data_IF_079287370532
#
_entry.id   IF_079287370532
#
_cell.length_a   1.000
_cell.length_b   1.000
_cell.length_c   1.000
_cell.angle_alpha   90.00
_cell.angle_beta   90.00
_cell.angle_gamma   90.00
#
_symmetry.space_group_name_H-M   'P 1'
#
loop_
_entity.id
_entity.type
_entity.pdbx_description
1 polymer ?
#
# COMPACT_ATOMS: atom_id res chain seq x y z
N UNK A 1 18.48 -0.39 -10.26
CA UNK A 1 18.40 0.19 -11.21
C UNK A 1 17.61 -0.12 -12.15
N UNK A 2 17.28 -1.74 -12.55
CA UNK A 2 16.44 -2.09 -13.56
C UNK A 2 14.70 -2.30 -13.15
N UNK A 3 14.29 -1.17 -11.51
CA UNK A 3 12.94 -1.66 -11.48
C UNK A 3 12.26 0.13 -11.57
N UNK A 4 13.34 1.07 -11.39
CA UNK A 4 12.64 1.93 -11.51
C UNK A 4 11.61 2.90 -12.61
N UNK A 5 11.94 2.07 -13.44
CA UNK A 5 11.16 2.13 -15.41
C UNK A 5 9.99 1.90 -14.96
N UNK A 6 9.55 0.85 -14.25
CA UNK A 6 8.11 0.10 -13.73
C UNK A 6 7.16 1.03 -13.04
N UNK A 7 6.05 0.87 -13.60
CA UNK A 7 5.22 1.84 -12.45
C UNK A 7 4.65 0.78 -11.12
N UNK A 8 5.17 -0.49 -10.66
CA UNK A 8 4.58 -0.75 -9.50
C UNK A 8 4.99 -0.54 -8.29
N UNK A 9 4.78 -0.80 -7.27
CA UNK A 9 4.93 -0.26 -6.41
C UNK A 9 5.02 -1.46 -4.94
N UNK A 10 4.70 -2.60 -5.32
CA UNK A 10 4.95 -3.40 -5.04
C UNK A 10 5.23 -4.90 -5.28
N UNK A 11 6.73 -5.68 -4.97
CA UNK A 11 7.25 -6.65 -5.84
C UNK A 11 7.42 -8.06 -5.30
N UNK A 12 6.72 -9.16 -5.32
CA UNK A 12 6.65 -10.46 -4.82
C UNK A 12 8.21 -10.78 -4.70
N UNK A 13 8.71 -11.34 -3.78
CA UNK A 13 9.87 -11.93 -3.50
C UNK A 13 9.81 -13.34 -3.38
N UNK A 14 10.12 -14.12 -4.24
CA UNK A 14 10.54 -15.17 -4.71
C UNK A 14 11.79 -16.41 -3.93
N UNK A 15 12.23 -17.44 -3.58
CA UNK A 15 13.25 -18.02 -2.77
C UNK A 15 14.03 -18.65 -4.49
N UNK A 16 15.20 -18.75 -4.32
CA UNK A 16 15.65 -19.51 -5.67
C UNK A 16 15.36 -18.94 -7.03
N UNK A 17 14.94 -17.75 -7.43
CA UNK A 17 14.08 -17.54 -8.44
C UNK A 17 13.22 -18.55 -9.24
N UNK A 18 12.54 -19.49 -7.83
CA UNK A 18 11.52 -20.14 -8.38
C UNK A 18 9.93 -19.23 -8.17
N UNK A 19 9.15 -19.02 -9.09
CA UNK A 19 8.21 -18.52 -9.26
C UNK A 19 7.34 -18.83 -7.62
N UNK A 20 7.18 -20.24 -7.81
CA UNK A 20 6.45 -21.13 -6.76
C UNK A 20 6.36 -20.88 -5.61
N UNK A 21 7.79 -20.65 -5.14
CA UNK A 21 7.87 -20.06 -3.91
C UNK A 21 8.01 -18.72 -3.38
N UNK A 22 6.90 -18.24 -3.20
CA UNK A 22 6.72 -16.34 -2.88
C UNK A 22 7.10 -16.60 -1.48
N UNK A 23 8.31 -15.69 -0.82
CA UNK A 23 8.10 -15.39 0.54
C UNK A 23 7.21 -14.73 0.68
N UNK A 24 7.01 -13.76 0.26
CA UNK A 24 6.65 -12.54 0.66
C UNK A 24 6.58 -11.21 -0.24
N UNK A 25 6.06 -9.71 0.07
CA UNK A 25 6.29 -8.99 -1.31
C UNK A 25 7.72 -7.52 -0.26
N UNK A 26 8.02 -6.89 -1.13
CA UNK A 26 8.35 -5.50 -0.56
C UNK A 26 7.90 -4.69 -0.99
N UNK A 27 7.85 -3.35 -0.79
CA UNK A 27 7.26 -2.16 -1.02
C UNK A 27 8.40 -0.81 -1.63
N UNK A 28 8.83 -0.46 -3.14
CA UNK A 28 9.32 -0.12 -3.00
C UNK A 28 10.03 1.09 -2.84
N UNK A 29 9.09 2.04 -1.99
CA UNK A 29 9.29 3.28 -1.03
C UNK A 29 10.04 2.76 -0.25
N UNK A 30 9.84 1.68 0.75
CA UNK A 30 10.90 1.23 1.78
C UNK A 30 11.91 0.64 1.48
N UNK A 31 12.33 0.31 0.34
CA UNK A 31 13.30 0.22 -0.53
C UNK A 31 14.25 1.52 -0.68
N UNK A 32 13.58 2.38 -0.97
CA UNK A 32 14.14 3.34 -1.43
C UNK A 32 14.57 4.57 0.05
N UNK A 33 13.89 4.53 1.15
CA UNK A 33 14.21 5.26 2.20
C UNK A 33 15.39 4.55 2.86
N UNK A 34 15.31 3.04 3.17
CA UNK A 34 16.38 2.40 3.65
C UNK A 34 17.39 2.61 2.89
N UNK A 35 17.63 2.15 1.54
CA UNK A 35 18.90 2.45 0.66
C UNK A 35 19.52 4.11 0.69
N UNK A 36 18.97 5.06 1.29
CA UNK A 36 18.85 6.45 1.74
C UNK A 36 20.08 6.66 3.43
N UNK A 37 19.64 5.62 3.99
CA UNK A 37 20.05 5.28 5.50
C UNK A 37 21.47 4.28 4.97
N UNK A 38 21.13 2.87 4.75
CA UNK A 38 21.85 2.04 4.47
C UNK A 38 21.72 1.14 3.22
N UNK A 39 22.06 1.17 2.29
CA UNK A 39 21.77 0.43 1.30
C UNK A 39 22.51 -0.56 1.32
N UNK A 40 23.28 -1.42 1.90
CA UNK A 40 23.52 -2.75 2.66
C UNK A 40 22.51 -3.42 3.10
N UNK A 41 21.19 -3.11 3.37
CA UNK A 41 20.80 -4.12 3.77
C UNK A 41 19.51 -4.93 2.82
N UNK A 42 19.61 -6.06 3.54
CA UNK A 42 19.23 -7.22 3.39
C UNK A 42 17.91 -6.97 2.31
N UNK A 43 16.83 -7.25 1.27
CA UNK A 43 15.61 -7.47 1.21
C UNK A 43 14.75 -8.13 1.78
N UNK A 44 15.12 -9.38 2.29
CA UNK A 44 14.81 -9.75 3.47
C UNK A 44 14.16 -9.47 5.04
N UNK A 45 14.92 -7.96 4.78
CA UNK A 45 14.26 -7.16 6.79
C UNK A 45 13.31 -6.56 6.27
N UNK A 46 13.25 -5.86 4.94
CA UNK A 46 11.86 -5.14 4.02
C UNK A 46 10.97 -6.29 3.89
N UNK A 47 10.84 -7.16 4.02
CA UNK A 47 9.87 -8.40 3.42
C UNK A 47 8.71 -7.90 4.20
N UNK A 48 7.24 -8.01 3.69
CA UNK A 48 5.74 -7.89 4.44
C UNK A 48 5.69 -9.25 3.81
N UNK A 49 4.85 -9.70 5.04
CA UNK A 49 3.99 -10.74 4.71
C UNK A 49 3.01 -11.05 3.46
N UNK A 50 2.86 -12.02 2.74
CA UNK A 50 1.90 -12.20 1.82
C UNK A 50 1.12 -13.67 2.10
N UNK A 51 -0.04 -13.53 1.68
CA UNK A 51 -1.16 -15.12 1.99
C UNK A 51 -1.64 -15.27 0.63
N UNK A 52 -1.21 -16.36 0.97
CA UNK A 52 -1.71 -17.25 -0.77
C UNK A 52 -3.12 -17.68 -0.08
N UNK A 53 -3.96 -17.68 -1.63
CA UNK A 53 -5.56 -18.44 -2.04
C UNK A 53 -5.87 -19.09 -2.63
N UNK A 54 -6.47 -20.24 -2.89
CA UNK A 54 -6.77 -20.64 -4.00
C UNK A 54 -7.82 -19.94 -5.17
N UNK A 55 -7.03 -20.40 -6.67
CA UNK A 55 -7.88 -19.59 -7.53
C UNK A 55 -9.49 -19.81 -7.50
N UNK A 56 -9.87 -20.99 -7.06
CA UNK A 56 -11.40 -20.71 -6.89
C UNK A 56 -11.83 -19.90 -5.89
N UNK A 57 -10.52 -19.30 -4.82
CA UNK A 57 -11.65 -18.66 -3.51
C UNK A 57 -12.36 -17.26 -4.09
N UNK A 58 -14.10 -17.28 -4.06
CA UNK A 58 -14.66 -16.01 -4.48
C UNK A 58 -14.17 -14.71 -4.23
N UNK A 59 -14.23 -13.88 -4.77
CA UNK A 59 -13.83 -12.16 -4.56
C UNK A 59 -14.62 -11.80 -3.00
N UNK A 60 -15.25 -11.91 -2.76
CA UNK A 60 -15.58 -11.45 -1.60
C UNK A 60 -15.31 -12.16 0.15
N UNK A 61 -15.01 -13.47 -0.40
CA UNK A 61 -13.59 -13.96 0.83
C UNK A 61 -12.58 -13.85 0.61
N UNK A 62 -12.31 -13.41 -0.51
CA UNK A 62 -10.56 -12.56 -0.84
C UNK A 62 -10.65 -11.30 -0.24
N UNK A 63 -11.52 -10.26 -0.60
CA UNK A 63 -11.38 -9.36 0.30
C UNK A 63 -10.98 -9.67 1.47
N UNK A 64 -11.91 -10.13 1.94
CA UNK A 64 -12.58 -9.92 3.54
C UNK A 64 -11.39 -10.38 4.52
N UNK A 65 -10.84 -11.32 3.57
CA UNK A 65 -9.05 -11.83 4.10
C UNK A 65 -8.13 -10.81 3.68
N UNK A 66 -7.90 -9.90 2.76
CA UNK A 66 -7.45 -9.22 2.72
C UNK A 66 -7.74 -7.90 3.53
N UNK A 67 -8.33 -7.37 3.81
CA UNK A 67 -8.92 -6.40 4.82
C UNK A 67 -8.75 -7.07 6.47
N UNK A 68 -8.51 -7.89 6.79
CA UNK A 68 -8.55 -8.95 7.81
C UNK A 68 -6.82 -9.11 8.60
N UNK A 69 -6.37 -9.09 7.37
CA UNK A 69 -4.74 -9.33 7.27
C UNK A 69 -4.00 -8.36 6.43
N UNK A 70 -5.06 -7.14 6.81
CA UNK A 70 -4.33 -5.73 5.71
C UNK A 70 -3.32 -6.13 5.48
N UNK A 71 -3.37 -6.95 4.00
CA UNK A 71 -2.76 -6.86 2.74
C UNK A 71 -3.26 -6.89 1.83
N UNK A 72 -2.70 -5.93 1.05
CA UNK A 72 -3.13 -5.13 -0.17
C UNK A 72 -2.39 -6.11 -1.76
N UNK A 73 -1.62 -7.33 -1.57
CA UNK A 73 -1.52 -7.80 -2.35
C UNK A 73 -1.61 -9.49 -2.11
N UNK A 74 -1.65 -10.46 -2.60
CA UNK A 74 -2.09 -12.05 -2.54
C UNK A 74 -1.74 -12.74 -3.56
N UNK A 75 -1.12 -13.82 -3.40
CA UNK A 75 -1.01 -15.31 -4.26
C UNK A 75 -1.96 -15.93 -4.94
N UNK A 76 -1.91 -16.38 -6.22
CA UNK A 76 -3.30 -17.11 -6.24
C UNK A 76 -2.48 -18.55 -6.50
N UNK A 77 -2.71 -19.62 -6.12
CA UNK A 77 -2.19 -21.08 -5.94
C UNK A 77 -3.26 -21.86 -7.08
N UNK A 78 -2.90 -22.25 -7.74
CA UNK A 78 -3.65 -23.88 -8.94
C UNK A 78 -3.63 -24.40 -8.24
N UNK A 79 -4.50 -25.68 -8.56
CA UNK A 79 -5.45 -26.91 -7.67
C UNK A 79 -3.58 -27.62 -7.72
N UNK A 80 -2.55 -27.10 -8.28
CA UNK A 80 -1.01 -28.11 -7.90
C UNK A 80 -0.66 -27.47 -6.76
N UNK A 81 -0.92 -26.41 -6.20
CA UNK A 81 -0.17 -25.53 -5.60
C UNK A 81 0.75 -24.49 -6.23
N UNK A 82 0.79 -24.52 -7.46
CA UNK A 82 1.72 -23.53 -8.03
C UNK A 82 1.27 -22.26 -8.02
N UNK A 83 2.00 -21.20 -8.60
CA UNK A 83 1.24 -19.87 -8.41
C UNK A 83 0.78 -19.28 -10.28
N UNK A 84 -0.73 -19.32 -10.04
CA UNK A 84 -1.50 -18.80 -10.72
C UNK A 84 -1.16 -17.47 -11.55
N UNK A 85 -1.04 -16.14 -10.15
CA UNK A 85 -0.83 -15.38 -10.21
C UNK A 85 -0.64 -14.41 -9.03
N UNK A 86 -0.91 -13.25 -9.01
CA UNK A 86 -1.24 -12.65 -7.77
C UNK A 86 -2.48 -11.56 -8.21
N UNK A 87 -3.46 -11.34 -7.01
CA UNK A 87 -4.07 -10.34 -7.25
C UNK A 87 -3.78 -9.02 -5.85
N UNK A 88 -4.34 -7.85 -6.10
CA UNK A 88 -4.15 -7.03 -5.13
C UNK A 88 -5.48 -6.32 -5.23
N UNK A 89 -5.73 -5.44 -4.58
CA UNK A 89 -7.25 -4.99 -4.05
C UNK A 89 -7.88 -3.76 -5.03
N UNK A 90 -6.33 -3.44 -5.82
CA UNK A 90 -6.55 -2.63 -6.64
C UNK A 90 -7.80 -3.56 -7.86
N UNK A 91 -7.56 -4.17 -8.58
CA UNK A 91 -8.00 -5.47 -9.31
C UNK A 91 -9.54 -6.22 -8.91
N UNK A 92 -9.17 -6.03 -7.59
CA UNK A 92 -11.22 -6.16 -7.04
C UNK A 92 -11.79 -5.24 -6.97
N UNK A 93 -11.47 -4.34 -6.61
CA UNK A 93 -11.94 -3.01 -6.61
C UNK A 93 -12.60 -2.56 -8.43
N UNK A 94 -11.93 -2.56 -9.35
CA UNK A 94 -11.83 -2.39 -10.75
C UNK A 94 -12.82 -3.57 -11.07
N UNK A 95 -12.78 -4.89 -10.66
CA UNK A 95 -13.69 -5.76 -11.01
C UNK A 95 -14.88 -5.84 -10.40
N UNK A 96 -15.47 -5.15 -9.22
CA UNK A 96 -16.56 -4.86 -8.49
C UNK A 96 -17.42 -3.60 -8.81
N UNK A 97 -16.46 -2.81 -8.99
CA UNK A 97 -16.83 -1.39 -9.13
C UNK A 97 -16.81 -0.92 -10.94
N UNK A 98 -16.35 -1.52 -11.80
CA UNK A 98 -16.11 -1.42 -13.06
C UNK A 98 -14.35 -0.37 -13.15
N UNK A 99 -13.97 -0.16 -14.03
CA UNK A 99 -12.72 0.60 -14.07
C UNK A 99 -13.11 2.06 -14.05
N UNK A 100 -12.98 1.65 -12.94
CA UNK A 100 -12.65 3.80 -12.30
C UNK A 100 -11.41 4.15 -13.11
N UNK A 101 -11.17 4.68 -14.30
CA UNK A 101 -10.28 4.60 -15.21
C UNK A 101 -9.75 6.17 -14.81
N UNK A 102 -8.47 6.39 -14.22
CA UNK A 102 -8.01 7.79 -14.45
C UNK A 102 -8.12 8.88 -13.80
N UNK A 103 -9.14 9.47 -13.75
CA UNK A 103 -10.10 10.57 -12.56
C UNK A 103 -9.33 10.03 -10.90
N UNK A 104 -9.45 8.72 -10.45
CA UNK A 104 -8.83 8.39 -9.24
C UNK A 104 -7.81 8.61 -9.09
N UNK A 105 -6.53 8.06 -10.49
CA UNK A 105 -5.29 7.92 -10.09
C UNK A 105 -4.57 9.73 -10.83
N UNK A 106 -5.42 10.26 -11.50
CA UNK A 106 -5.23 11.58 -11.85
C UNK A 106 -5.32 12.61 -10.40
N UNK A 107 -6.30 12.25 -9.74
CA UNK A 107 -6.74 13.01 -8.56
C UNK A 107 -5.76 12.99 -7.56
N UNK A 108 -5.12 11.61 -7.15
CA UNK A 108 -4.59 10.55 -6.11
C UNK A 108 -2.77 11.46 -6.67
N UNK A 109 -2.48 12.03 -7.95
CA UNK A 109 -1.30 12.48 -8.13
C UNK A 109 -1.16 13.46 -7.72
N UNK A 110 -2.79 14.60 -7.92
CA UNK A 110 -2.18 15.83 -7.93
C UNK A 110 -2.91 16.51 -6.08
N UNK A 111 -3.42 14.86 -5.29
CA UNK A 111 -3.40 15.14 -3.88
C UNK A 111 -2.13 14.83 -2.97
N UNK A 112 -1.49 13.97 -3.66
CA UNK A 112 0.11 13.52 -3.25
C UNK A 112 0.94 14.03 -4.10
N UNK A 113 1.91 14.90 -3.66
CA UNK A 113 2.90 15.29 -4.81
C UNK A 113 4.27 14.80 -4.08
N UNK A 114 4.69 14.06 -4.41
CA UNK A 114 6.21 13.92 -4.15
C UNK A 114 7.45 15.46 -4.18
N UNK A 115 8.14 15.72 -3.05
CA UNK A 115 9.04 16.57 -3.12
C UNK A 115 10.62 16.15 -3.58
N UNK A 116 10.34 14.75 -3.40
CA UNK A 116 12.07 14.51 -3.99
C UNK A 116 13.19 14.66 -3.11
N UNK A 117 12.61 15.13 -1.92
CA UNK A 117 13.92 15.22 -0.60
C UNK A 117 12.65 14.32 0.15
N UNK A 118 12.51 13.23 0.57
CA UNK A 118 11.90 12.59 1.68
C UNK A 118 10.46 12.91 1.58
N UNK A 119 10.01 14.06 1.64
CA UNK A 119 8.82 14.82 1.68
C UNK A 119 7.48 14.60 1.17
N UNK A 120 6.82 14.72 1.52
CA UNK A 120 5.23 14.77 0.02
C UNK A 120 4.76 15.81 1.01
N UNK A 121 3.76 16.53 0.02
CA UNK A 121 2.83 17.88 0.19
C UNK A 121 1.67 16.86 -0.27
N UNK A 122 0.75 16.32 0.91
CA UNK A 122 -0.77 16.06 0.79
C UNK A 122 -1.78 16.90 0.67
N UNK A 123 -2.89 17.01 -0.13
CA UNK A 123 -3.99 17.22 -0.02
C UNK A 123 -4.82 16.98 1.50
N UNK A 124 -5.11 18.03 2.11
CA UNK A 124 -6.44 17.96 3.28
C UNK A 124 -7.54 16.88 2.78
N UNK A 125 -7.93 17.06 1.32
CA UNK A 125 -9.05 16.11 0.79
C UNK A 125 -8.35 14.88 0.79
N UNK A 126 -7.15 14.25 0.85
CA UNK A 126 -6.99 12.87 0.64
C UNK A 126 -7.81 11.89 1.37
N UNK A 127 -8.12 10.72 0.78
CA UNK A 127 -9.04 9.94 1.40
C UNK A 127 -8.34 9.50 2.16
N UNK A 128 -8.78 8.44 3.80
CA UNK A 128 -8.17 7.94 4.39
C UNK A 128 -7.71 6.76 3.65
N UNK A 129 -7.50 5.76 2.57
CA UNK A 129 -8.12 4.84 2.10
C UNK A 129 -6.52 5.12 0.86
N UNK A 130 -6.84 6.19 -0.19
CA UNK A 130 -5.39 6.70 -0.81
C UNK A 130 -4.16 7.03 -0.25
N UNK A 131 -4.51 7.76 1.25
CA UNK A 131 -3.40 7.73 2.09
C UNK A 131 -2.80 6.33 2.32
N UNK A 132 -3.62 5.78 2.75
CA UNK A 132 -3.05 4.17 3.48
C UNK A 132 -2.69 3.24 2.18
N UNK A 133 -3.16 3.52 1.04
CA UNK A 133 -2.44 2.79 -0.47
C UNK A 133 -1.59 3.50 -1.06
N UNK A 134 -1.17 5.18 -0.80
CA UNK A 134 -0.04 5.32 -1.39
C UNK A 134 1.20 5.35 -0.66
N UNK A 135 0.90 5.25 0.79
CA UNK A 135 2.14 5.12 1.80
C UNK A 135 2.23 3.48 2.18
N UNK A 136 1.08 2.94 1.42
CA UNK A 136 1.29 1.43 1.98
C UNK A 136 1.12 1.30 3.81
N UNK A 137 0.25 2.33 4.37
CA UNK A 137 0.43 2.71 5.31
C UNK A 137 -1.15 2.24 6.31
N UNK A 138 -1.09 1.03 7.07
CA UNK A 138 -2.26 0.64 7.42
C UNK A 138 -2.72 0.55 8.92
N UNK A 139 -3.78 1.42 9.28
CA UNK A 139 -4.00 1.79 10.93
C UNK A 139 -5.28 1.44 11.22
N UNK A 140 -5.49 1.24 12.40
CA UNK A 140 -6.83 0.77 13.03
C UNK A 140 -7.53 1.40 13.26
N UNK A 141 -6.50 2.71 13.95
CA UNK A 141 -6.98 4.21 13.85
C UNK A 141 -7.74 4.73 12.85
N UNK A 142 -7.23 4.55 11.66
CA UNK A 142 -8.01 4.93 10.01
C UNK A 142 -9.65 4.40 9.56
N UNK A 143 -9.34 2.80 10.47
CA UNK A 143 -10.55 1.74 10.83
C UNK A 143 -11.82 2.53 11.31
N UNK A 144 -11.40 2.92 12.79
CA UNK A 144 -12.15 3.35 13.48
C UNK A 144 -12.96 4.71 13.48
N UNK A 145 -11.82 5.82 12.42
CA UNK A 145 -12.27 6.80 12.16
C UNK A 145 -13.97 6.89 11.60
N UNK A 146 -14.70 8.15 12.32
CA UNK A 146 -15.75 8.52 11.48
C UNK A 146 -15.42 9.47 10.10
N UNK A 147 -14.85 10.05 10.12
CA UNK A 147 -13.95 10.75 8.96
C UNK A 147 -13.20 10.09 7.87
N UNK A 148 -13.39 10.34 6.92
CA UNK A 148 -13.13 9.71 5.54
C UNK A 148 -11.89 10.40 4.91
N UNK A 149 -11.81 11.56 5.28
CA UNK A 149 -10.28 12.43 4.69
C UNK A 149 -9.63 12.32 5.39
N UNK A 150 -8.14 12.59 5.46
CA UNK A 150 -6.73 13.19 6.48
C UNK A 150 -7.02 14.46 6.83
N UNK A 151 -7.46 15.35 6.42
CA UNK A 151 -8.45 16.76 6.74
C UNK A 151 -9.43 16.07 8.25
N UNK A 152 -9.61 15.69 7.72
CA UNK A 152 -11.03 14.97 8.90
C UNK A 152 -10.29 13.94 10.02
N UNK A 153 -9.63 13.31 9.93
CA UNK A 153 -9.37 12.79 10.91
C UNK A 153 -8.40 13.35 11.98
N UNK A 154 -7.34 14.30 11.13
CA UNK A 154 -6.37 15.40 12.08
C UNK A 154 -7.57 16.32 13.11
N UNK A 155 -8.49 16.67 12.27
CA UNK A 155 -9.41 16.99 12.99
C UNK A 155 -9.91 17.14 14.31
N UNK A 156 -10.19 15.89 13.85
CA UNK A 156 -11.26 14.60 14.81
C UNK A 156 -10.45 14.69 15.92
N UNK A 157 -9.00 14.35 15.71
CA UNK A 157 -8.72 13.70 16.91
C UNK A 157 -7.21 14.26 17.19
N UNK A 158 -7.05 15.62 17.07
CA UNK A 158 -5.97 16.63 17.08
C UNK A 158 -6.32 18.03 17.20
N UNK A 159 -5.68 18.44 18.29
CA UNK A 159 -5.51 19.82 18.17
C UNK A 159 -5.02 20.37 17.18
N UNK A 160 -5.14 20.95 16.01
CA UNK A 160 -4.51 21.14 14.55
C UNK A 160 -4.54 22.50 14.67
N UNK A 161 -3.37 23.55 14.35
CA UNK A 161 -3.13 24.52 14.08
C UNK A 161 -2.09 24.79 13.06
N UNK A 162 -1.76 26.07 12.42
CA UNK A 162 -0.67 25.98 11.27
C UNK A 162 0.67 25.86 11.73
N UNK A 163 1.15 24.79 11.24
CA UNK A 163 2.61 24.41 12.02
C UNK A 163 2.15 23.47 12.85
N UNK A 164 1.74 22.99 13.52
CA UNK A 164 1.50 21.93 13.88
C UNK A 164 2.24 20.61 13.40
N UNK A 165 3.12 19.52 14.08
CA UNK A 165 3.66 18.40 13.53
C UNK A 165 2.94 17.33 14.76
N UNK A 166 2.22 16.41 13.68
CA UNK A 166 1.53 15.31 14.33
C UNK A 166 2.21 13.98 13.77
N UNK A 167 2.75 12.98 14.75
CA UNK A 167 3.37 11.50 14.50
C UNK A 167 2.14 10.55 14.11
N UNK A 168 2.18 9.92 13.28
CA UNK A 168 1.32 9.42 12.74
C UNK A 168 1.99 7.83 12.39
N UNK A 169 2.22 7.18 13.50
CA UNK A 169 3.17 5.45 12.90
C UNK A 169 3.99 6.53 12.55
N UNK A 170 4.62 5.85 11.78
CA UNK A 170 6.58 6.06 10.88
C UNK A 170 6.09 7.61 10.24
N UNK A 171 5.02 8.19 10.12
CA UNK A 171 4.89 9.34 9.21
C UNK A 171 5.22 10.92 10.35
N UNK A 172 5.63 12.10 10.45
CA UNK A 172 5.36 13.52 10.69
C UNK A 172 4.07 14.17 10.07
N UNK A 173 3.33 14.42 9.97
CA UNK A 173 2.63 15.22 9.29
C UNK A 173 2.36 16.44 9.80
N UNK A 174 3.32 17.51 8.82
CA UNK A 174 3.19 18.75 9.34
C UNK A 174 1.85 19.73 8.90
N UNK A 175 0.89 19.94 9.15
CA UNK A 175 0.23 21.29 9.19
C UNK A 175 0.31 22.29 8.46
#
# INVERSE_FOLDING_TARGET
EKYLHKKYTRYPVVANNDKDKILGYVYIYDMIRQAQVDDTVRVSKLMRTIITVPEVTPIQKLLQSMVQKQTPIVVVLDEYGGTSGIVTDRDIYEELFGTVRDEADDVIQEDIVDNHDGTYRVSGKTTLYDFQRFFDFYTNDFQEAESVTIAGYLLENYKVELGTVITLGDFDIKV
#
